data_IF_429615912111
#
_entry.id   IF_429615912111
#
_cell.length_a   1.000
_cell.length_b   1.000
_cell.length_c   1.000
_cell.angle_alpha   90.00
_cell.angle_beta   90.00
_cell.angle_gamma   90.00
#
_symmetry.space_group_name_H-M   'P 1'
#
loop_
_entity.id
_entity.type
_entity.pdbx_description
1 polymer ?
#
# COMPACT_ATOMS: atom_id res chain seq x y z
N UNK A 1 8.48 -7.93 6.98
CA UNK A 1 7.05 -7.51 6.48
C UNK A 1 5.84 -8.42 7.18
N UNK A 2 4.49 -8.27 7.25
CA UNK A 2 3.53 -8.90 7.46
C UNK A 2 1.92 -8.77 7.16
N UNK A 3 1.42 -9.83 7.07
CA UNK A 3 -0.26 -9.46 6.34
C UNK A 3 -0.92 -7.73 6.82
N UNK A 4 -0.52 -7.89 8.32
CA UNK A 4 -1.52 -6.42 8.91
C UNK A 4 -0.56 -4.99 8.45
N UNK A 5 1.00 -5.53 8.31
CA UNK A 5 1.58 -4.37 7.84
C UNK A 5 1.05 -3.78 6.39
N UNK A 6 0.92 -4.95 5.64
CA UNK A 6 0.71 -4.79 4.27
C UNK A 6 -0.73 -4.55 4.12
N UNK A 7 -1.96 -4.89 5.04
CA UNK A 7 -3.11 -3.99 5.08
C UNK A 7 -3.02 -2.70 5.52
N UNK A 8 -2.28 -2.58 7.14
CA UNK A 8 -2.23 -1.14 7.25
C UNK A 8 -1.60 0.04 6.29
N UNK A 9 -0.17 -0.38 5.37
CA UNK A 9 0.02 0.29 4.33
C UNK A 9 -0.67 0.91 3.04
N UNK A 10 -1.49 -0.28 2.52
CA UNK A 10 -2.80 -0.30 1.64
C UNK A 10 -3.55 0.63 2.12
N UNK A 11 -3.96 0.39 3.71
CA UNK A 11 -5.34 1.56 3.76
C UNK A 11 -5.15 2.84 4.01
N UNK A 12 -3.71 3.46 4.44
CA UNK A 12 -2.67 4.34 4.72
C UNK A 12 -2.89 5.03 2.80
N UNK A 13 -2.50 4.01 2.11
CA UNK A 13 -2.74 4.55 1.08
C UNK A 13 -3.71 5.01 0.11
N UNK A 14 -4.78 4.42 0.30
CA UNK A 14 -6.57 5.16 -0.05
C UNK A 14 -6.90 6.19 0.48
N UNK A 15 -6.43 6.66 1.96
CA UNK A 15 -6.88 7.84 2.23
C UNK A 15 -5.95 9.25 1.25
N UNK A 16 -4.27 8.71 1.21
CA UNK A 16 -2.99 9.14 0.52
C UNK A 16 -4.28 9.86 -1.04
N UNK A 17 -4.39 8.88 -1.68
CA UNK A 17 -4.99 8.61 -3.18
C UNK A 17 -6.25 9.30 -3.49
N UNK A 18 -7.06 9.01 -2.80
CA UNK A 18 -8.60 9.45 -1.94
C UNK A 18 -8.44 11.09 -2.23
N UNK A 19 -7.19 11.74 -1.65
CA UNK A 19 -7.22 13.18 -0.50
C UNK A 19 -6.90 13.56 -2.31
N UNK A 20 -5.54 13.07 -2.96
CA UNK A 20 -4.95 13.78 -4.29
C UNK A 20 -6.18 13.97 -5.27
N UNK A 21 -6.59 12.48 -5.33
CA UNK A 21 -7.99 12.38 -6.37
C UNK A 21 -8.62 13.62 -6.47
N UNK A 22 -9.50 14.06 -5.34
CA UNK A 22 -10.49 14.80 -4.76
C UNK A 22 -9.66 16.13 -5.16
N UNK A 23 -8.51 16.46 -4.78
CA UNK A 23 -7.97 17.89 -5.16
C UNK A 23 -7.51 18.37 -6.48
N UNK A 24 -7.31 16.96 -7.42
CA UNK A 24 -7.11 17.10 -8.78
C UNK A 24 -8.44 17.70 -9.63
N UNK A 25 -9.42 16.79 -8.95
CA UNK A 25 -11.16 17.35 -9.42
C UNK A 25 -11.43 18.62 -9.01
N UNK A 26 -11.02 18.77 -8.08
CA UNK A 26 -11.84 19.76 -7.08
C UNK A 26 -11.29 21.35 -6.87
N UNK A 27 -9.81 20.89 -6.45
CA UNK A 27 -8.94 21.69 -5.82
C UNK A 27 -9.05 21.34 -4.56
N UNK A 28 -8.83 23.09 -3.73
CA UNK A 28 -8.66 22.77 -2.59
C UNK A 28 -7.63 22.02 -1.17
N UNK A 29 -6.89 23.25 -0.55
CA UNK A 29 -5.84 22.57 0.29
C UNK A 29 -6.48 21.25 1.13
N UNK A 30 -7.55 21.66 1.73
CA UNK A 30 -7.37 20.05 3.01
C UNK A 30 -7.49 19.10 2.33
N UNK A 31 -8.04 18.92 1.01
CA UNK A 31 -7.83 17.43 0.28
C UNK A 31 -5.91 17.39 -0.54
N UNK A 32 -5.50 18.40 -0.19
CA UNK A 32 -3.99 18.36 -0.89
C UNK A 32 -3.20 17.75 0.41
N UNK A 33 -3.73 18.74 1.64
CA UNK A 33 -2.75 18.16 2.95
C UNK A 33 -3.43 17.13 3.20
N UNK A 34 -4.53 16.32 3.33
CA UNK A 34 -4.95 14.76 3.38
C UNK A 34 -4.14 13.85 2.76
N UNK A 35 -3.93 13.82 1.11
CA UNK A 35 -3.20 13.30 0.44
C UNK A 35 -1.77 13.05 0.70
N UNK A 36 -1.25 14.52 0.80
CA UNK A 36 0.05 14.47 1.35
C UNK A 36 0.28 13.94 2.88
N UNK A 37 -0.19 13.69 3.64
CA UNK A 37 -0.15 13.23 4.54
C UNK A 37 -0.53 11.81 4.66
N UNK A 38 -1.60 11.58 3.87
CA UNK A 38 -1.75 10.02 3.68
C UNK A 38 -0.25 9.30 2.91
N UNK A 39 0.19 10.16 2.16
CA UNK A 39 1.44 9.44 1.13
C UNK A 39 2.93 9.89 2.06
N UNK A 40 2.86 10.33 3.57
CA UNK A 40 3.72 10.57 4.70
C UNK A 40 3.62 9.13 4.63
N UNK A 41 2.27 8.88 5.94
CA UNK A 41 2.66 7.73 6.51
C UNK A 41 2.72 5.89 5.56
N UNK A 42 2.39 6.10 3.98
CA UNK A 42 2.59 5.58 2.99
C UNK A 42 4.21 5.14 3.06
N UNK A 43 5.43 6.36 2.98
CA UNK A 43 6.52 6.09 3.23
C UNK A 43 6.96 5.58 4.58
N UNK A 44 6.42 5.91 5.97
CA UNK A 44 6.97 5.56 7.00
C UNK A 44 6.51 3.77 7.24
N UNK A 45 5.62 3.48 6.47
CA UNK A 45 4.81 2.06 6.57
C UNK A 45 5.80 1.69 5.87
N UNK A 46 6.34 2.27 4.82
CA UNK A 46 6.92 1.16 3.98
C UNK A 46 8.41 0.97 4.26
N UNK A 47 8.97 1.70 5.28
CA UNK A 47 10.06 2.04 5.66
C UNK A 47 10.10 0.58 6.62
N UNK A 48 9.19 0.88 7.63
CA UNK A 48 8.95 -0.56 8.58
C UNK A 48 8.66 -1.67 7.62
N UNK A 49 7.85 -1.91 6.48
CA UNK A 49 8.13 -3.10 5.75
C UNK A 49 9.38 -3.71 5.01
N UNK A 50 9.76 -3.16 4.77
CA UNK A 50 11.25 -3.59 4.05
C UNK A 50 12.71 -3.76 4.94
N UNK A 51 12.42 -3.66 6.74
CA UNK A 51 12.87 -4.13 7.09
C UNK A 51 13.17 -5.14 7.71
N UNK A 52 14.09 -5.92 7.35
CA UNK A 52 14.16 -7.68 6.91
C UNK A 52 13.51 -8.10 6.09
N UNK A 53 12.91 -7.67 4.98
CA UNK A 53 12.29 -8.14 4.07
C UNK A 53 12.90 -7.56 2.60
N UNK A 54 12.67 -8.34 1.49
CA UNK A 54 12.91 -8.22 -0.02
C UNK A 54 11.82 -7.18 -0.22
N UNK A 55 12.42 -6.07 -1.27
CA UNK A 55 12.04 -5.29 -2.03
C UNK A 55 11.12 -6.01 -2.85
N UNK A 56 11.09 -6.91 -3.61
CA UNK A 56 10.74 -8.11 -4.71
C UNK A 56 9.08 -9.03 -3.79
N UNK A 57 9.66 -8.84 -2.60
CA UNK A 57 8.41 -9.30 -1.64
C UNK A 57 7.32 -8.21 -0.96
N UNK A 58 8.07 -7.35 -0.35
CA UNK A 58 7.04 -6.15 -0.21
C UNK A 58 6.69 -5.49 -1.58
N UNK A 59 7.12 -4.98 -2.47
CA UNK A 59 6.50 -4.44 -3.53
C UNK A 59 5.50 -4.92 -3.80
N UNK A 60 5.37 -6.78 -4.42
CA UNK A 60 4.32 -7.01 -4.90
C UNK A 60 3.13 -7.51 -4.10
N UNK A 61 3.88 -7.52 -2.31
CA UNK A 61 2.53 -7.47 -1.80
C UNK A 61 1.31 -6.40 -1.53
N UNK A 62 2.58 -5.41 -1.58
CA UNK A 62 1.80 -4.13 -1.14
C UNK A 62 1.02 -3.67 -2.66
N UNK A 63 1.43 -3.29 -3.67
CA UNK A 63 0.80 -3.48 -4.76
C UNK A 63 -0.21 -4.08 -4.94
N UNK A 64 -0.31 -5.58 -4.93
CA UNK A 64 -1.36 -6.21 -5.04
C UNK A 64 -2.22 -6.26 -4.33
N UNK A 65 -2.09 -5.59 -2.59
CA UNK A 65 -3.04 -5.26 -1.58
C UNK A 65 -3.54 -4.68 -2.05
N UNK A 66 -2.82 -2.82 -2.25
CA UNK A 66 -3.64 -2.14 -2.75
C UNK A 66 -4.51 -2.12 -3.83
N UNK A 67 -3.99 -2.93 -4.73
CA UNK A 67 -5.11 -2.93 -5.94
C UNK A 67 -6.48 -3.73 -5.37
N UNK A 68 -5.97 -4.58 -4.79
CA UNK A 68 -7.27 -4.68 -3.77
C UNK A 68 -8.31 -4.29 -3.15
N UNK A 69 -7.73 -3.57 -2.48
CA UNK A 69 -8.37 -2.81 -1.38
C UNK A 69 -8.70 -1.47 -1.88
N UNK A 70 -8.12 -0.50 -2.69
CA UNK A 70 -8.47 0.13 -3.41
C UNK A 70 -9.53 -0.17 -4.40
N UNK A 71 -9.53 -1.01 -4.93
CA UNK A 71 -10.77 -1.92 -6.35
C UNK A 71 -11.88 -1.51 -5.38
N UNK A 72 -11.88 -2.33 -4.18
CA UNK A 72 -13.03 -2.69 -3.04
C UNK A 72 -13.26 -1.51 -2.96
N UNK A 73 -12.57 -0.44 -2.34
CA UNK A 73 -12.87 1.23 -2.30
C UNK A 73 -13.46 2.09 -3.06
N UNK A 74 -13.11 1.66 -4.17
CA UNK A 74 -13.23 2.66 -5.30
C UNK A 74 -14.64 1.80 -6.09
N UNK A 75 -14.88 0.66 -5.91
CA UNK A 75 -16.40 -0.25 -6.61
C UNK A 75 -17.66 0.13 -5.32
N UNK A 76 -16.85 -0.23 -4.14
CA UNK A 76 -18.13 0.30 -3.03
C UNK A 76 -18.76 1.41 -2.78
N UNK A 77 -17.23 2.71 -2.72
CA UNK A 77 -17.49 3.67 -1.57
C UNK A 77 -17.74 4.83 -2.74
N UNK A 78 -17.00 4.64 -4.33
CA UNK A 78 -16.86 5.81 -4.85
C UNK A 78 -17.79 5.44 -5.66
N UNK A 79 -18.23 4.00 -6.29
CA UNK A 79 -19.41 3.18 -7.25
C UNK A 79 -19.04 3.41 -8.52
N UNK A 80 -17.41 3.64 -8.58
CA UNK A 80 -16.86 3.02 -10.19
C UNK A 80 -16.95 1.92 -10.33
N UNK A 81 -17.33 1.42 -12.04
CA UNK A 81 -17.09 0.41 -12.00
C UNK A 81 -15.90 0.19 -13.56
N UNK A 82 -15.62 -1.09 -13.82
CA UNK A 82 -14.77 -1.23 -14.80
C UNK A 82 -15.70 -1.45 -15.83
N UNK A 83 -15.53 -1.13 -17.23
CA UNK A 83 -16.00 -0.76 -18.20
C UNK A 83 -15.90 -2.17 -18.99
N UNK A 84 -14.73 -3.22 -18.74
CA UNK A 84 -13.76 -4.43 -19.76
C UNK A 84 -14.41 -5.55 -18.52
N UNK A 85 -15.09 -6.65 -19.07
CA UNK A 85 -15.30 -8.37 -18.23
C UNK A 85 -13.63 -8.18 -18.23
N UNK A 86 -13.09 -8.22 -18.60
CA UNK A 86 -11.58 -8.55 -18.67
C UNK A 86 -10.81 -7.80 -17.64
N UNK A 87 -10.93 -6.86 -17.27
CA UNK A 87 -10.77 -6.34 -15.59
C UNK A 87 -11.02 -6.86 -14.60
N UNK A 88 -12.64 -7.55 -14.32
CA UNK A 88 -12.37 -7.94 -13.40
C UNK A 88 -11.43 -9.60 -13.56
N UNK A 89 -11.39 -10.13 -14.84
CA UNK A 89 -10.84 -11.06 -14.63
C UNK A 89 -8.70 -10.87 -14.53
N UNK A 90 -8.23 -9.77 -14.53
CA UNK A 90 -7.56 -9.48 -14.23
C UNK A 90 -7.45 -9.28 -12.62
N UNK A 91 -8.86 -8.43 -12.05
CA UNK A 91 -8.18 -8.39 -10.23
C UNK A 91 -8.46 -9.81 -9.75
N UNK A 92 -9.07 -10.58 -10.56
CA UNK A 92 -8.97 -12.23 -9.97
C UNK A 92 -7.35 -12.86 -10.18
N UNK A 93 -6.64 -12.39 -11.19
CA UNK A 93 -5.35 -13.12 -11.08
C UNK A 93 -4.48 -12.51 -10.06
N UNK A 94 -4.88 -11.25 -9.76
CA UNK A 94 -4.27 -10.43 -8.84
C UNK A 94 -4.36 -11.13 -7.49
N UNK A 95 -5.56 -11.37 -6.85
CA UNK A 95 -5.90 -11.94 -5.85
C UNK A 95 -5.25 -13.53 -5.88
N UNK A 96 -5.74 -14.11 -6.68
CA UNK A 96 -4.52 -15.32 -7.07
C UNK A 96 -3.38 -15.31 -6.69
N UNK A 97 -2.76 -14.35 -7.09
CA UNK A 97 -1.22 -14.01 -7.36
C UNK A 97 -0.66 -13.35 -6.09
N UNK A 98 -1.59 -12.42 -5.30
CA UNK A 98 -1.85 -12.78 -3.37
C UNK A 98 -1.51 -13.55 -2.48
N UNK A 99 -2.43 -14.66 -3.04
CA UNK A 99 -2.33 -15.93 -1.87
C UNK A 99 -1.42 -17.03 -2.54
N UNK A 100 -0.48 -17.08 -3.54
CA UNK A 100 0.66 -17.37 -3.78
C UNK A 100 2.26 -16.49 -3.05
N UNK A 101 1.69 -15.51 -3.05
CA UNK A 101 2.82 -14.74 -2.12
C UNK A 101 3.34 -15.37 -0.70
N UNK A 102 2.25 -16.15 -0.40
CA UNK A 102 2.78 -16.53 1.31
C UNK A 102 2.90 -15.51 2.41
N UNK A 103 2.29 -14.45 2.15
CA UNK A 103 2.89 -13.33 3.10
C UNK A 103 2.81 -14.14 4.90
N UNK A 104 3.65 -13.82 5.54
CA UNK A 104 3.57 -14.75 6.68
C UNK A 104 2.87 -13.47 7.80
N UNK A 105 1.62 -13.93 8.93
CA UNK A 105 0.93 -13.58 9.80
C UNK A 105 1.98 -12.91 10.33
N UNK A 106 3.03 -12.84 11.11
CA UNK A 106 3.42 -12.26 12.20
C UNK A 106 5.07 -12.08 11.36
N UNK A 107 5.87 -10.80 11.51
CA UNK A 107 7.21 -10.45 11.39
C UNK A 107 8.26 -11.10 12.63
N UNK A 108 8.83 -11.66 11.65
CA UNK A 108 10.18 -12.48 12.19
C UNK A 108 10.84 -11.90 13.39
N UNK A 109 11.08 -10.49 13.25
CA UNK A 109 12.02 -9.47 13.89
C UNK A 109 10.99 -8.15 14.39
N UNK A 110 11.47 -7.55 15.45
CA UNK A 110 10.90 -6.29 15.43
C UNK A 110 11.22 -4.84 14.80
N UNK A 111 10.80 -4.05 15.15
CA UNK A 111 10.95 -2.93 14.14
C UNK A 111 12.29 -1.91 15.29
N UNK A 112 13.15 -1.65 14.29
CA UNK A 112 14.33 -0.80 15.16
C UNK A 112 14.53 0.38 14.12
N UNK A 113 14.48 1.38 15.04
CA UNK A 113 14.59 2.81 14.02
C UNK A 113 16.15 3.20 14.01
N UNK A 114 15.91 3.42 12.44
CA UNK A 114 17.34 3.37 11.54
C UNK A 114 18.11 4.52 11.95
N UNK A 115 19.43 4.61 12.24
CA UNK A 115 20.52 5.94 12.58
C UNK A 115 20.73 6.84 10.87
N UNK A 116 20.34 8.11 11.40
CA UNK A 116 20.39 8.81 10.44
C UNK A 116 22.18 9.38 10.14
N UNK A 117 23.30 7.92 10.31
CA UNK A 117 24.20 8.37 10.74
C UNK A 117 24.96 7.22 9.87
N UNK A 118 24.00 6.40 9.25
CA UNK A 118 24.30 5.25 8.75
C UNK A 118 24.98 4.31 10.30
N UNK A 119 24.48 3.28 9.89
CA UNK A 119 25.59 2.30 10.55
C UNK A 119 26.47 1.70 9.40
N UNK A 120 27.92 1.37 10.38
CA UNK A 120 28.67 0.97 9.04
C UNK A 120 28.28 -0.80 8.55
N UNK A 121 28.46 -0.59 7.45
CA UNK A 121 27.99 -1.96 6.38
C UNK A 121 29.36 -2.52 6.87
N UNK A 122 29.39 -3.47 8.08
CA UNK A 122 29.78 -4.50 7.99
C UNK A 122 28.61 -5.59 7.93
N UNK A 123 28.12 -5.81 6.59
CA UNK A 123 27.74 -7.08 6.09
C UNK A 123 27.74 -7.41 5.01
#
# INVERSE_FOLDING_TARGET
>A
MSIPQIFSLAMVEIVGDYGLKEYANLGGWHYLATGLVGYVGVIILLIVSLQGSTILLVNNAWDGASSILESLFAFFILGERFNNYLQYVGMFMVIGGMMLLKIPWKKAHPFHIPSLKGGDANK
#
